data_IF_508663376894
#
_entry.id   IF_508663376894
#
_cell.length_a   1.000
_cell.length_b   1.000
_cell.length_c   1.000
_cell.angle_alpha   90.00
_cell.angle_beta   90.00
_cell.angle_gamma   90.00
#
_symmetry.space_group_name_H-M   'P 1'
#
loop_
_entity.id
_entity.type
_entity.pdbx_description
1 polymer ?
#
# COMPACT_ATOMS: atom_id res chain seq x y z
N UNK A 1 -2.27 21.36 16.74
CA UNK A 1 -1.12 20.57 15.84
C UNK A 1 -1.49 21.15 14.81
N UNK A 2 0.02 21.51 14.11
CA UNK A 2 -0.26 22.03 12.64
C UNK A 2 -0.14 20.86 12.14
N UNK A 3 -0.71 21.33 10.67
CA UNK A 3 -1.31 20.46 9.61
C UNK A 3 0.05 20.52 9.38
N UNK A 4 1.08 19.38 8.98
CA UNK A 4 2.29 19.59 8.32
C UNK A 4 2.16 19.09 7.22
N UNK A 5 1.67 19.40 5.78
CA UNK A 5 1.61 19.47 5.07
C UNK A 5 2.25 18.09 4.26
N UNK A 6 2.23 17.33 4.02
CA UNK A 6 2.25 15.94 3.05
C UNK A 6 2.85 16.65 2.00
N UNK A 7 4.11 15.88 1.85
CA UNK A 7 5.34 15.49 1.05
C UNK A 7 4.67 15.23 -0.49
N UNK A 8 5.22 15.56 -1.58
CA UNK A 8 4.75 14.54 -2.73
C UNK A 8 6.15 14.07 -3.06
N UNK A 9 5.29 12.20 -2.64
CA UNK A 9 6.46 11.65 -3.03
C UNK A 9 6.70 11.40 -4.83
N UNK A 10 7.75 11.02 -5.51
CA UNK A 10 7.82 10.59 -6.59
C UNK A 10 8.47 9.06 -7.02
N UNK A 11 7.29 8.36 -7.62
CA UNK A 11 7.46 6.66 -7.26
C UNK A 11 8.21 6.42 -8.32
N UNK A 12 9.49 5.78 -7.77
CA UNK A 12 10.76 5.15 -9.03
C UNK A 12 9.69 3.50 -9.18
N UNK A 13 9.53 3.79 -10.62
CA UNK A 13 9.56 2.68 -11.52
C UNK A 13 10.88 2.43 -12.62
N UNK A 14 10.84 0.81 -12.08
CA UNK A 14 11.74 0.00 -12.92
C UNK A 14 11.36 0.43 -14.40
N UNK A 15 12.04 0.74 -15.25
CA UNK A 15 12.58 0.80 -17.03
C UNK A 15 11.36 0.04 -17.57
N UNK A 16 11.31 -1.07 -17.35
CA UNK A 16 10.35 -2.02 -18.09
C UNK A 16 8.88 -2.27 -17.05
N UNK A 17 9.10 -1.61 -16.22
CA UNK A 17 7.57 -2.10 -15.10
C UNK A 17 6.17 -0.75 -14.71
N UNK A 18 5.28 -0.82 -15.37
CA UNK A 18 4.08 0.18 -14.64
C UNK A 18 3.61 -0.67 -13.61
N UNK A 19 4.09 -1.26 -12.94
CA UNK A 19 3.57 -1.54 -11.19
C UNK A 19 5.21 -1.95 -10.31
N UNK A 20 5.47 -0.88 -9.16
CA UNK A 20 6.20 -0.98 -8.63
C UNK A 20 6.33 -2.11 -7.42
N UNK A 21 6.73 -3.00 -7.15
CA UNK A 21 6.36 -3.85 -5.75
C UNK A 21 7.58 -4.28 -5.42
N UNK A 22 7.53 -3.46 -3.72
CA UNK A 22 8.79 -3.85 -2.86
C UNK A 22 8.20 -4.67 -1.70
N UNK A 23 9.30 -5.32 -1.41
CA UNK A 23 9.45 -5.81 0.17
C UNK A 23 10.27 -5.01 0.66
N UNK A 24 9.78 -4.30 1.74
CA UNK A 24 10.49 -3.47 2.61
C UNK A 24 10.66 -3.79 3.85
N UNK A 25 11.90 -3.65 4.11
CA UNK A 25 12.39 -3.90 5.55
C UNK A 25 13.49 -2.94 6.31
N UNK A 26 13.13 -2.23 7.45
CA UNK A 26 14.12 -1.50 8.19
C UNK A 26 14.34 -1.42 9.62
N UNK A 27 14.63 -0.77 10.54
CA UNK A 27 14.16 -0.49 11.37
C UNK A 27 13.30 -0.26 12.09
N UNK A 28 12.77 0.92 11.61
CA UNK A 28 11.16 1.10 11.83
C UNK A 28 11.02 1.91 10.60
N UNK A 29 9.79 2.33 10.35
CA UNK A 29 9.06 2.78 8.85
C UNK A 29 9.56 4.32 8.87
N UNK A 30 10.46 4.40 8.25
CA UNK A 30 11.11 6.01 7.87
C UNK A 30 10.33 6.54 6.98
N UNK A 31 9.46 6.49 6.18
CA UNK A 31 8.60 7.25 5.43
C UNK A 31 7.98 8.33 6.14
N UNK A 32 7.86 9.60 5.44
CA UNK A 32 7.32 10.53 6.40
C UNK A 32 5.74 11.17 5.87
N UNK A 33 4.94 11.42 6.20
CA UNK A 33 3.69 12.07 5.92
C UNK A 33 3.69 12.40 4.40
N UNK A 34 3.18 11.60 3.44
CA UNK A 34 3.36 11.87 2.13
C UNK A 34 2.15 11.44 1.46
N UNK A 35 1.91 11.49 -0.29
CA UNK A 35 0.87 11.25 -0.73
C UNK A 35 1.82 10.91 -2.10
N UNK A 36 1.06 10.54 -2.87
CA UNK A 36 1.63 10.44 -4.35
C UNK A 36 0.29 9.87 -5.61
N UNK A 37 0.15 9.79 -6.85
CA UNK A 37 -0.72 10.09 -8.11
C UNK A 37 -1.31 8.52 -8.08
N UNK A 38 -0.11 7.61 -7.55
CA UNK A 38 -0.31 6.67 -7.58
C UNK A 38 -1.37 5.70 -6.39
N UNK A 39 -2.32 4.29 -7.09
CA UNK A 39 -2.47 3.97 -5.64
C UNK A 39 -1.58 3.03 -5.08
N UNK A 40 -1.98 2.91 -3.60
CA UNK A 40 -0.95 1.85 -3.20
C UNK A 40 -1.67 0.59 -2.52
N UNK A 41 -1.39 -0.45 -2.81
CA UNK A 41 -1.53 -1.66 -1.82
C UNK A 41 -0.43 -1.98 -0.91
N UNK A 42 -0.91 -2.36 0.45
CA UNK A 42 0.34 -1.87 1.39
C UNK A 42 -0.03 -3.62 2.11
N UNK A 43 0.94 -4.36 2.55
CA UNK A 43 0.92 -5.37 3.87
C UNK A 43 1.86 -5.22 4.77
N UNK A 44 1.29 -4.99 5.89
CA UNK A 44 2.17 -4.95 7.11
C UNK A 44 2.36 -5.98 7.55
N UNK A 45 3.36 -6.78 7.44
CA UNK A 45 3.92 -7.96 8.12
C UNK A 45 4.47 -8.47 9.23
N UNK A 46 5.51 -6.92 9.74
CA UNK A 46 6.46 -7.01 11.27
C UNK A 46 6.22 -5.70 11.59
N UNK A 47 5.61 -5.04 12.94
CA UNK A 47 6.02 -3.14 13.18
C UNK A 47 4.54 -3.39 13.75
N UNK A 48 4.78 -2.29 14.52
CA UNK A 48 3.70 -1.94 15.50
C UNK A 48 3.57 -0.24 15.36
N UNK A 49 2.53 0.31 15.70
CA UNK A 49 2.85 1.69 16.03
C UNK A 49 0.91 2.16 15.31
N UNK A 50 1.18 3.48 14.94
CA UNK A 50 -0.02 4.07 14.14
C UNK A 50 0.15 4.07 12.84
N UNK A 51 -1.31 4.12 12.15
CA UNK A 51 -1.24 4.01 10.63
C UNK A 51 -2.20 6.12 11.09
N UNK A 52 -1.88 6.43 9.95
CA UNK A 52 -2.54 7.56 9.23
C UNK A 52 -2.53 7.63 7.71
N UNK A 53 -3.92 7.72 7.53
CA UNK A 53 -4.31 8.15 6.29
C UNK A 53 -5.73 8.83 5.80
N UNK A 54 -5.51 9.75 5.22
CA UNK A 54 -6.13 10.98 5.37
C UNK A 54 -6.59 11.54 7.02
N UNK A 55 -7.83 11.54 7.09
CA UNK A 55 -8.01 12.13 8.47
C UNK A 55 -7.80 10.98 9.43
N UNK A 56 -8.39 10.02 9.34
CA UNK A 56 -8.06 8.70 9.99
C UNK A 56 -6.61 8.53 10.53
N UNK A 57 -6.54 8.15 12.17
CA UNK A 57 -5.70 7.51 13.02
C UNK A 57 -6.14 6.60 13.28
N UNK A 58 -5.15 5.23 13.25
CA UNK A 58 -5.38 3.89 13.98
C UNK A 58 -4.10 2.98 14.35
N UNK A 59 -4.52 2.11 15.10
CA UNK A 59 -3.21 1.45 15.57
C UNK A 59 -2.73 0.88 14.14
N UNK A 60 -1.18 0.34 13.60
CA UNK A 60 -1.03 -0.76 12.94
C UNK A 60 -0.53 -1.51 13.40
N UNK A 61 -0.84 -2.58 13.11
CA UNK A 61 -0.70 -4.05 13.10
C UNK A 61 -0.20 -4.81 12.02
N UNK A 62 0.38 -6.07 12.54
CA UNK A 62 0.76 -6.83 11.50
C UNK A 62 -0.50 -7.97 10.94
N UNK A 63 -0.46 -7.77 9.67
CA UNK A 63 -1.50 -8.46 9.01
C UNK A 63 -2.70 -7.21 8.34
N UNK A 64 -1.90 -5.95 9.04
CA UNK A 64 -2.88 -4.95 7.99
C UNK A 64 -2.84 -4.82 6.65
N UNK A 65 -4.04 -5.17 5.46
CA UNK A 65 -3.85 -5.11 4.33
C UNK A 65 -4.45 -3.97 3.72
N UNK A 66 -4.01 -3.10 3.23
CA UNK A 66 -4.59 -2.16 3.04
C UNK A 66 -4.75 -1.10 1.59
N UNK A 67 -5.64 -0.52 0.90
CA UNK A 67 -5.61 0.37 -0.47
C UNK A 67 -5.47 1.34 -0.23
N UNK A 68 -4.67 2.40 -0.57
CA UNK A 68 -4.62 4.11 -0.58
C UNK A 68 -4.81 4.27 -2.21
N UNK A 69 -5.84 5.15 -1.74
CA UNK A 69 -6.15 5.86 -3.19
C UNK A 69 -5.17 7.21 -3.82
N UNK A 70 -5.33 7.53 -4.74
CA UNK A 70 -4.63 8.03 -5.28
C UNK A 70 -4.61 9.79 -4.31
N UNK A 71 -3.06 10.43 -4.26
CA UNK A 71 -3.35 11.70 -3.50
C UNK A 71 -3.57 11.64 -2.15
N UNK A 72 -3.82 10.97 -1.42
CA UNK A 72 -4.37 10.11 -0.52
C UNK A 72 -3.17 10.34 0.53
N UNK A 73 -2.99 11.39 1.85
CA UNK A 73 -1.86 11.15 2.79
C UNK A 73 -2.08 10.06 3.63
N UNK A 74 -0.91 9.59 3.52
CA UNK A 74 -0.90 8.85 4.64
C UNK A 74 0.81 8.89 5.13
N UNK A 75 0.51 7.79 6.08
CA UNK A 75 1.80 7.87 7.05
C UNK A 75 1.77 6.46 8.10
N UNK A 76 2.77 5.64 7.91
CA UNK A 76 3.15 4.57 8.56
C UNK A 76 4.41 5.22 9.92
N UNK A 77 3.55 5.25 11.39
CA UNK A 77 4.84 5.72 12.17
C UNK A 77 4.94 4.78 13.30
N UNK A 78 6.06 4.20 13.34
CA UNK A 78 6.50 2.57 14.59
C UNK A 78 6.46 3.71 15.85
N UNK A 79 6.13 2.82 16.64
CA UNK A 79 6.30 3.02 18.25
C UNK A 79 7.21 3.68 18.77
N UNK A 80 7.76 3.95 20.13
CA UNK A 80 8.51 5.22 20.09
C UNK A 80 9.78 3.93 20.36
N UNK A 81 9.45 3.16 20.89
CA UNK A 81 10.78 2.00 21.33
C UNK A 81 11.19 1.25 19.99
N UNK A 82 10.96 1.54 18.93
CA UNK A 82 11.58 1.22 17.23
C UNK A 82 12.72 2.12 17.23
N UNK A 83 12.43 3.17 17.75
CA UNK A 83 13.50 4.48 18.08
C UNK A 83 14.91 4.43 18.73
N UNK A 84 14.83 3.44 19.57
CA UNK A 84 16.12 3.23 20.68
C UNK A 84 17.15 2.70 20.11
N UNK A 85 18.28 3.47 20.24
CA UNK A 85 19.67 3.03 19.91
C UNK A 85 19.92 1.06 20.07
N UNK A 86 19.64 0.70 21.08
CA UNK A 86 19.95 -0.86 21.36
C UNK A 86 18.70 -1.60 21.10
N UNK A 87 17.64 -1.55 20.13
CA UNK A 87 16.64 -1.92 19.69
C UNK A 87 16.87 -3.04 18.88
N UNK A 88 16.27 -4.13 18.46
CA UNK A 88 16.43 -4.99 17.80
C UNK A 88 15.29 -5.58 16.78
N UNK A 89 14.36 -4.73 16.93
CA UNK A 89 13.17 -4.94 16.48
C UNK A 89 13.25 -4.50 15.00
N UNK A 90 12.26 -5.05 14.12
CA UNK A 90 12.03 -4.68 12.60
C UNK A 90 10.53 -4.94 11.79
N UNK A 91 10.65 -3.62 11.44
CA UNK A 91 9.45 -3.00 10.43
C UNK A 91 9.88 -3.28 9.21
N UNK A 92 8.62 -4.43 8.61
CA UNK A 92 8.13 -5.00 7.72
C UNK A 92 6.89 -4.99 6.81
N UNK A 93 7.16 -4.71 5.41
CA UNK A 93 6.01 -4.30 4.74
C UNK A 93 5.99 -4.85 3.70
N UNK A 94 5.18 -5.81 2.92
CA UNK A 94 4.94 -5.58 1.60
C UNK A 94 4.18 -4.19 0.60
N UNK A 95 4.83 -3.54 -0.30
CA UNK A 95 4.07 -2.87 -0.68
C UNK A 95 3.89 -3.16 -2.30
N UNK A 96 3.32 -2.57 -3.13
CA UNK A 96 2.98 -1.98 -4.40
C UNK A 96 2.21 -0.84 -5.05
N UNK A 97 2.98 0.20 -5.93
CA UNK A 97 2.31 1.29 -6.40
C UNK A 97 2.21 1.30 -7.79
N UNK A 98 1.08 1.57 -8.15
CA UNK A 98 0.72 1.30 -9.46
C UNK A 98 -0.44 2.51 -10.04
N UNK A 99 -0.09 3.30 -11.53
CA UNK A 99 -1.29 3.90 -11.52
C UNK A 99 -2.78 3.61 -12.61
N UNK A 100 -3.73 4.43 -12.58
CA UNK A 100 -5.09 3.84 -13.03
C UNK A 100 -4.70 3.93 -14.96
N UNK A 101 -3.39 3.84 -15.25
CA UNK A 101 -3.26 3.42 -16.68
C UNK A 101 -2.35 1.84 -16.95
N UNK A 102 -2.72 1.30 -15.57
CA UNK A 102 -2.84 -0.58 -15.83
C UNK A 102 -3.98 -0.63 -16.30
N UNK A 103 -5.12 -0.19 -15.94
CA UNK A 103 -6.36 -1.00 -16.22
C UNK A 103 -7.03 0.25 -17.91
N UNK A 104 -7.83 -0.78 -18.20
CA UNK A 104 -8.54 -0.22 -19.64
C UNK A 104 -9.60 1.53 -19.13
N UNK A 105 -9.51 2.00 -20.00
CA UNK A 105 -9.98 3.80 -19.91
C UNK A 105 -11.34 3.58 -19.72
N UNK A 106 -12.23 2.04 -20.29
CA UNK A 106 -13.36 1.92 -20.58
C UNK A 106 -14.01 1.00 -19.54
N UNK A 107 -13.41 0.77 -18.45
CA UNK A 107 -12.85 -0.14 -17.39
C UNK A 107 -14.39 -0.23 -16.71
N UNK A 108 -15.07 1.43 -16.18
CA UNK A 108 -16.32 1.36 -15.57
C UNK A 108 -17.49 1.01 -16.41
N UNK A 109 -17.22 0.53 -17.20
CA UNK A 109 -18.74 -0.14 -18.20
C UNK A 109 -18.62 -1.63 -18.77
N UNK A 110 -17.24 -2.04 -18.37
CA UNK A 110 -16.63 -3.66 -18.42
C UNK A 110 -17.48 -3.98 -17.07
N UNK A 111 -18.75 -5.47 -17.39
CA UNK A 111 -19.10 -5.78 -16.16
C UNK A 111 -18.45 -7.19 -15.46
N UNK A 112 -17.13 -7.25 -16.10
CA UNK A 112 -16.04 -8.22 -15.30
C UNK A 112 -15.45 -7.10 -14.27
N UNK A 113 -15.20 -6.04 -14.96
CA UNK A 113 -14.69 -5.12 -14.45
C UNK A 113 -14.99 -3.93 -12.81
N UNK A 114 -16.41 -4.43 -12.59
CA UNK A 114 -17.21 -3.31 -12.22
C UNK A 114 -16.84 -3.79 -10.53
N UNK A 115 -16.59 -4.17 -9.71
CA UNK A 115 -15.85 -4.70 -8.72
C UNK A 115 -14.87 -4.31 -8.17
N UNK A 116 -14.10 -3.98 -9.51
CA UNK A 116 -12.13 -3.68 -9.22
C UNK A 116 -12.49 -2.05 -9.36
N UNK A 117 -13.63 -1.44 -10.50
CA UNK A 117 -13.69 0.09 -10.48
C UNK A 117 -14.26 0.46 -9.27
N UNK A 118 -15.10 -0.55 -8.58
CA UNK A 118 -15.92 -0.32 -7.61
C UNK A 118 -14.67 0.40 -6.32
N UNK A 119 -14.18 -1.06 -5.74
CA UNK A 119 -12.84 -1.17 -5.08
C UNK A 119 -12.17 0.47 -5.11
N UNK A 120 -11.77 0.32 -6.33
CA UNK A 120 -10.21 1.56 -6.93
C UNK A 120 -11.26 2.65 -6.44
N UNK A 121 -12.63 3.39 -6.73
CA UNK A 121 -13.15 4.20 -6.60
C UNK A 121 -13.20 4.53 -4.63
N UNK A 122 -13.75 3.77 -4.07
CA UNK A 122 -14.10 3.59 -2.64
C UNK A 122 -12.40 4.03 -1.65
N UNK A 123 -11.21 3.84 -2.61
CA UNK A 123 -9.67 3.59 -1.86
C UNK A 123 -9.44 4.88 -2.18
N UNK A 124 -10.31 5.88 -2.36
CA UNK A 124 -9.96 7.68 -2.46
C UNK A 124 -10.21 8.25 -0.67
N UNK A 125 -10.64 7.05 0.29
CA UNK A 125 -11.10 7.29 1.77
C UNK A 125 -9.56 6.29 2.54
N UNK A 126 -9.11 5.42 1.60
CA UNK A 126 -8.10 4.37 2.55
C UNK A 126 -9.17 3.44 2.55
N UNK A 127 -8.57 2.09 2.16
CA UNK A 127 -9.37 0.85 2.83
C UNK A 127 -8.62 -0.03 3.47
N UNK A 128 -9.00 -0.61 4.52
CA UNK A 128 -8.53 -1.97 5.11
C UNK A 128 -9.13 -2.75 4.50
N UNK A 129 -8.40 -4.12 3.99
CA UNK A 129 -9.53 -5.49 4.12
C UNK A 129 -9.61 -6.34 5.17
N UNK A 130 -10.49 -6.62 5.50
CA UNK A 130 -11.21 -7.97 6.42
C UNK A 130 -11.79 -9.09 6.08
N UNK A 131 -11.84 -9.81 7.03
CA UNK A 131 -12.87 -10.95 6.57
C UNK A 131 -12.72 -12.00 6.10
N UNK A 132 -13.37 -12.92 5.51
CA UNK A 132 -12.94 -14.65 4.72
C UNK A 132 -12.15 -14.04 3.62
N UNK A 133 -10.91 -14.90 3.76
CA UNK A 133 -10.42 -14.86 2.46
C UNK A 133 -8.95 -13.80 2.34
N UNK A 134 -9.31 -13.07 2.89
CA UNK A 134 -7.87 -12.40 3.19
C UNK A 134 -6.68 -12.62 3.26
N UNK A 135 -6.50 -14.04 4.16
CA UNK A 135 -4.92 -14.78 3.88
C UNK A 135 -4.85 -15.40 2.39
N UNK A 136 -5.33 -15.59 1.72
CA UNK A 136 -5.30 -15.80 -0.11
C UNK A 136 -4.81 -14.66 -0.55
N UNK A 137 -5.60 -13.63 -0.14
CA UNK A 137 -5.17 -12.10 -0.76
C UNK A 137 -3.34 -12.30 -0.60
N UNK A 138 -3.82 -12.06 1.11
CA UNK A 138 -2.13 -11.93 1.30
C UNK A 138 -1.05 -12.75 1.09
N UNK A 139 -1.50 -13.67 0.74
CA UNK A 139 -0.32 -14.94 0.43
C UNK A 139 0.10 -14.33 -1.50
N UNK A 140 -1.10 -14.00 -2.32
CA UNK A 140 -0.82 -13.72 -3.66
C UNK A 140 0.02 -12.80 -3.57
N UNK A 141 -0.43 -11.60 -3.10
CA UNK A 141 0.00 -10.30 -2.48
C UNK A 141 1.67 -10.39 -2.16
N UNK A 142 1.97 -11.43 -1.44
CA UNK A 142 3.68 -11.33 -1.09
C UNK A 142 4.23 -11.99 -2.23
N UNK A 143 3.47 -12.97 -2.93
CA UNK A 143 4.33 -13.61 -4.29
C UNK A 143 4.48 -12.13 -5.42
N UNK A 144 3.75 -11.34 -5.23
CA UNK A 144 3.31 -10.23 -5.94
C UNK A 144 5.22 -9.59 -6.67
N UNK A 145 5.98 -9.14 -5.67
CA UNK A 145 7.76 -9.01 -5.47
C UNK A 145 8.26 -9.80 -6.38
N UNK A 146 7.99 -10.79 -6.44
CA UNK A 146 8.95 -11.97 -7.04
C UNK A 146 8.77 -12.16 -8.56
N UNK A 147 7.47 -11.29 -9.02
CA UNK A 147 6.49 -11.67 -9.96
C UNK A 147 7.23 -10.22 -11.64
N UNK A 148 7.18 -10.53 -12.86
CA UNK A 148 8.04 -9.43 -13.46
C UNK A 148 6.63 -9.64 -14.55
N UNK A 149 6.51 -8.21 -15.50
CA UNK A 149 5.95 -8.54 -16.76
C UNK A 149 4.55 -8.76 -16.60
N UNK A 150 4.08 -9.48 -17.40
CA UNK A 150 2.60 -9.92 -17.55
C UNK A 150 2.08 -10.76 -16.30
N UNK A 151 3.00 -11.49 -15.79
CA UNK A 151 2.83 -12.06 -14.42
C UNK A 151 2.88 -11.37 -13.08
N UNK A 152 3.57 -10.39 -13.23
CA UNK A 152 3.20 -9.41 -12.00
C UNK A 152 1.61 -8.65 -12.26
N UNK A 153 1.42 -8.48 -13.19
CA UNK A 153 -0.12 -7.41 -13.91
C UNK A 153 -0.85 -8.69 -13.56
N UNK A 154 -1.19 -10.17 -14.15
CA UNK A 154 -2.33 -10.94 -13.69
C UNK A 154 -2.19 -10.83 -12.32
N UNK A 155 -0.92 -11.22 -11.53
CA UNK A 155 -1.33 -11.45 -10.21
C UNK A 155 -1.93 -10.68 -9.50
N UNK A 156 -1.37 -8.97 -9.87
CA UNK A 156 -1.89 -7.79 -8.91
C UNK A 156 -3.82 -7.47 -9.37
N UNK A 157 -3.98 -8.29 -10.57
CA UNK A 157 -5.62 -8.72 -10.80
C UNK A 157 -6.49 -9.62 -9.90
N UNK A 158 -5.46 -10.66 -9.25
CA UNK A 158 -6.49 -11.56 -8.91
C UNK A 158 -6.77 -11.57 -7.76
#
# INVERSE_FOLDING_TARGET
MSRKNAIIEKVAYEVDSSIVAVAYKNAYFAAPLHKHPEYELILIEEGEGRCFVGDSERPLCPGDFMLIGPNLSHLWLSADHYYEEDNKLTSRSVYAQFGSNIFPDNMSTLVELGSVYSLLKESRRGLLFTGKGIEKCRQLFRALVNKKGVDRWVTLYR
#
